data_IF_853519965771
#
_entry.id   IF_853519965771
#
_cell.length_a   1.000
_cell.length_b   1.000
_cell.length_c   1.000
_cell.angle_alpha   90.00
_cell.angle_beta   90.00
_cell.angle_gamma   90.00
#
_symmetry.space_group_name_H-M   'P 1'
#
loop_
_entity.id
_entity.type
_entity.pdbx_description
1 polymer ?
#
# COMPACT_ATOMS: atom_id res chain seq x y z
N UNK A 1 -6.49 20.09 25.16
CA UNK A 1 -5.94 19.47 24.11
C UNK A 1 -6.16 18.45 23.45
N UNK A 2 -7.61 18.23 23.89
CA UNK A 2 -8.74 17.25 22.60
C UNK A 2 -9.47 17.77 21.52
N UNK A 3 -9.15 19.40 21.44
CA UNK A 3 -10.10 19.41 20.80
C UNK A 3 -10.04 19.65 19.12
N UNK A 4 -8.98 19.98 18.48
CA UNK A 4 -8.84 19.75 17.42
C UNK A 4 -8.61 18.13 16.84
N UNK A 5 -8.07 17.61 17.95
CA UNK A 5 -8.48 16.02 17.37
C UNK A 5 -9.64 15.54 17.54
N UNK A 6 -10.51 15.78 18.15
CA UNK A 6 -11.73 15.09 18.71
C UNK A 6 -12.48 16.13 17.52
N UNK A 7 -12.43 17.50 16.86
CA UNK A 7 -12.84 17.92 15.32
C UNK A 7 -12.34 16.92 14.39
N UNK A 8 -11.12 16.65 14.69
CA UNK A 8 -10.72 16.00 13.09
C UNK A 8 -10.96 14.09 12.97
N UNK A 9 -11.25 13.77 14.60
CA UNK A 9 -11.94 12.26 14.27
C UNK A 9 -13.07 12.31 14.11
N UNK A 10 -14.27 13.48 14.52
CA UNK A 10 -15.42 13.70 13.48
C UNK A 10 -15.60 13.57 12.20
N UNK A 11 -14.50 14.82 11.57
CA UNK A 11 -14.60 14.69 9.72
C UNK A 11 -14.20 13.35 9.68
N UNK A 12 -13.39 12.98 10.28
CA UNK A 12 -12.77 11.62 9.30
C UNK A 12 -13.94 10.39 10.02
N UNK A 13 -15.16 10.66 10.62
CA UNK A 13 -16.17 9.80 11.05
C UNK A 13 -16.94 9.90 9.91
N UNK A 14 -17.02 11.20 9.71
CA UNK A 14 -17.91 11.82 8.52
C UNK A 14 -17.60 11.04 7.16
N UNK A 15 -16.54 11.53 6.62
CA UNK A 15 -15.66 10.72 5.50
C UNK A 15 -16.13 9.00 5.13
N UNK A 16 -15.51 8.64 6.29
CA UNK A 16 -15.98 7.31 6.30
C UNK A 16 -17.73 6.58 6.24
N UNK A 17 -18.49 7.36 6.42
CA UNK A 17 -19.94 7.32 6.65
C UNK A 17 -20.69 7.91 4.97
N UNK A 18 -20.69 7.31 4.13
CA UNK A 18 -21.77 8.20 3.38
C UNK A 18 -23.57 7.29 3.72
N UNK A 19 -24.13 7.88 4.62
CA UNK A 19 -25.43 7.38 4.41
C UNK A 19 -26.46 8.48 3.63
N UNK A 20 -25.73 8.72 3.04
CA UNK A 20 -26.11 9.41 1.90
C UNK A 20 -27.33 8.67 0.60
N UNK A 21 -27.97 9.55 -0.12
CA UNK A 21 -28.63 8.53 -1.02
C UNK A 21 -28.41 7.54 -1.83
N UNK A 22 -26.57 7.89 -2.04
CA UNK A 22 -25.89 6.89 -3.31
C UNK A 22 -25.49 5.58 -2.75
N UNK A 23 -25.52 5.69 -1.40
CA UNK A 23 -25.16 4.08 -0.75
C UNK A 23 -25.75 2.92 -0.91
N UNK A 24 -25.48 2.12 -1.76
CA UNK A 24 -26.55 1.02 -2.14
C UNK A 24 -27.22 0.47 -0.61
N UNK A 25 -26.13 0.41 0.02
CA UNK A 25 -26.77 -0.14 1.59
C UNK A 25 -28.21 0.33 2.56
N UNK A 26 -28.28 2.03 1.94
CA UNK A 26 -28.96 2.74 2.29
C UNK A 26 -30.47 3.05 1.63
N UNK A 27 -30.45 3.14 0.51
CA UNK A 27 -31.14 3.47 -0.95
C UNK A 27 -30.44 2.45 -1.90
N UNK A 28 -30.69 1.22 -1.93
CA UNK A 28 -30.61 0.25 -2.99
C UNK A 28 -31.94 0.80 -3.81
N UNK A 29 -30.94 0.83 -5.30
CA UNK A 29 -31.33 1.30 -6.61
C UNK A 29 -30.75 0.51 -7.37
N UNK A 30 -32.26 -0.30 -8.25
CA UNK A 30 -32.25 -1.23 -9.17
C UNK A 30 -31.69 -0.76 -10.57
N UNK A 31 -30.82 -1.49 -11.09
CA UNK A 31 -29.87 -0.81 -12.39
C UNK A 31 -29.86 -1.68 -13.32
N UNK A 32 -29.57 -1.37 -14.94
CA UNK A 32 -29.62 -2.50 -15.80
C UNK A 32 -28.34 -3.39 -15.74
N UNK A 33 -27.23 -3.05 -15.04
CA UNK A 33 -25.93 -3.88 -14.73
C UNK A 33 -26.05 -4.46 -13.76
N UNK A 34 -26.13 -3.57 -12.79
CA UNK A 34 -25.81 -3.86 -11.49
C UNK A 34 -26.44 -4.40 -10.27
N UNK A 35 -27.19 -5.38 -10.46
CA UNK A 35 -28.20 -5.98 -9.61
C UNK A 35 -28.83 -7.24 -10.88
N UNK A 36 -29.39 -8.28 -9.92
CA UNK A 36 -30.22 -9.32 -10.67
C UNK A 36 -31.01 -9.75 -9.37
N UNK A 37 -32.63 -9.17 -9.89
CA UNK A 37 -33.38 -10.40 -8.69
C UNK A 37 -33.47 -11.47 -9.24
N UNK A 38 -33.49 -12.22 -8.47
CA UNK A 38 -34.29 -13.53 -8.38
C UNK A 38 -35.50 -13.31 -7.84
N UNK A 39 -36.15 -14.57 -8.85
CA UNK A 39 -37.99 -14.36 -8.61
C UNK A 39 -38.11 -15.98 -7.91
N UNK A 40 -37.89 -16.59 -8.61
CA UNK A 40 -37.63 -17.98 -7.92
C UNK A 40 -36.43 -18.94 -7.50
N UNK A 41 -36.33 -19.97 -6.16
CA UNK A 41 -37.31 -20.04 -5.79
C UNK A 41 -37.39 -19.02 -4.83
N UNK A 42 -38.51 -19.10 -3.88
CA UNK A 42 -38.91 -18.43 -2.41
C UNK A 42 -37.71 -17.95 -1.92
N UNK A 43 -37.37 -17.45 -0.95
CA UNK A 43 -36.41 -16.21 0.09
C UNK A 43 -35.78 -17.47 0.81
N UNK A 44 -36.54 -18.85 1.37
CA UNK A 44 -36.12 -19.49 2.55
C UNK A 44 -35.58 -20.83 1.86
N UNK A 45 -35.97 -21.26 0.46
CA UNK A 45 -35.96 -22.33 -0.05
C UNK A 45 -34.29 -22.01 -0.91
N UNK A 46 -34.01 -20.60 -1.49
CA UNK A 46 -32.82 -20.13 -1.83
C UNK A 46 -31.86 -20.27 -0.46
N UNK A 47 -32.20 -19.80 0.90
CA UNK A 47 -31.49 -19.97 2.06
C UNK A 47 -30.65 -21.27 2.32
N UNK A 48 -31.59 -21.92 2.39
CA UNK A 48 -31.69 -23.73 2.09
C UNK A 48 -30.65 -24.73 1.17
N UNK A 49 -30.59 -23.91 0.14
CA UNK A 49 -29.85 -24.48 -1.01
C UNK A 49 -28.30 -23.84 -0.86
N UNK A 50 -28.33 -22.55 -0.44
CA UNK A 50 -26.73 -21.69 -0.59
C UNK A 50 -26.55 -22.14 0.80
N UNK A 51 -27.06 -21.54 1.65
CA UNK A 51 -26.18 -21.45 3.23
C UNK A 51 -26.64 -22.87 3.69
N UNK A 52 -27.22 -23.57 4.04
CA UNK A 52 -27.67 -24.45 5.19
C UNK A 52 -26.95 -26.03 4.08
N UNK A 53 -27.45 -25.95 2.67
CA UNK A 53 -26.71 -27.30 1.93
C UNK A 53 -25.40 -27.05 1.01
N UNK A 54 -25.29 -25.85 1.32
CA UNK A 54 -23.51 -25.43 0.66
C UNK A 54 -24.29 -25.68 -1.28
N UNK A 55 -25.26 -25.81 -1.69
CA UNK A 55 -25.18 -26.18 -3.00
C UNK A 55 -25.16 -25.85 -3.81
N UNK A 56 -24.25 -25.56 -5.12
CA UNK A 56 -24.03 -24.96 -6.37
C UNK A 56 -25.23 -24.20 -6.97
N UNK A 57 -25.23 -22.95 -7.15
CA UNK A 57 -27.24 -22.83 -8.25
C UNK A 57 -26.85 -22.02 -9.18
N UNK A 58 -27.40 -22.92 -10.28
CA UNK A 58 -26.90 -22.84 -11.59
C UNK A 58 -27.50 -21.76 -12.24
N UNK A 59 -27.26 -20.68 -12.81
CA UNK A 59 -28.31 -19.62 -13.48
C UNK A 59 -28.56 -19.98 -14.63
N UNK A 60 -29.69 -19.41 -15.29
CA UNK A 60 -30.56 -19.94 -16.64
C UNK A 60 -29.12 -19.33 -17.62
N UNK A 61 -28.90 -20.09 -18.69
CA UNK A 61 -27.98 -20.19 -19.81
C UNK A 61 -28.38 -20.56 -21.51
N UNK A 62 -28.29 -19.29 -22.67
CA UNK A 62 -28.53 -19.70 -23.72
C UNK A 62 -27.00 -19.35 -24.28
N UNK A 63 -26.99 -20.05 -25.39
CA UNK A 63 -25.52 -20.21 -26.49
C UNK A 63 -26.26 -19.88 -27.66
N UNK A 64 -26.25 -18.38 -28.20
CA UNK A 64 -26.78 -17.95 -29.31
C UNK A 64 -25.64 -18.59 -30.47
N UNK A 65 -26.09 -19.13 -31.76
CA UNK A 65 -25.20 -19.48 -32.49
C UNK A 65 -25.44 -18.79 -33.77
N UNK A 66 -26.76 -18.37 -34.52
CA UNK A 66 -27.20 -17.88 -35.43
C UNK A 66 -28.47 -16.60 -35.70
N UNK A 67 -28.22 -15.57 -36.81
CA UNK A 67 -29.39 -15.12 -36.97
C UNK A 67 -29.91 -15.74 -37.86
N UNK A 68 -31.59 -16.35 -37.72
CA UNK A 68 -31.96 -16.45 -39.05
C UNK A 68 -32.59 -15.35 -39.99
N UNK A 69 -32.46 -15.71 -41.47
CA UNK A 69 -32.47 -14.86 -42.63
C UNK A 69 -33.92 -13.59 -42.27
N UNK A 70 -35.29 -14.19 -41.19
CA UNK A 70 -35.95 -13.62 -40.60
C UNK A 70 -35.60 -12.47 -39.46
N UNK A 71 -34.46 -12.52 -39.25
CA UNK A 71 -33.58 -11.69 -37.95
C UNK A 71 -34.02 -12.34 -36.48
N UNK A 72 -34.47 -13.79 -36.63
CA UNK A 72 -35.12 -14.39 -35.01
C UNK A 72 -33.44 -15.25 -34.49
N UNK A 73 -33.54 -15.27 -33.05
CA UNK A 73 -32.16 -15.69 -33.03
C UNK A 73 -32.14 -17.26 -32.27
N UNK A 74 -31.34 -18.01 -33.12
CA UNK A 74 -30.84 -19.30 -33.12
C UNK A 74 -30.47 -19.68 -31.65
N UNK A 75 -30.58 -20.46 -30.68
CA UNK A 75 -29.59 -21.16 -29.63
C UNK A 75 -29.48 -22.48 -29.75
N UNK A 76 -28.48 -22.73 -29.53
CA UNK A 76 -27.81 -23.88 -29.30
C UNK A 76 -28.19 -24.99 -28.12
N UNK A 77 -28.00 -24.07 -27.38
CA UNK A 77 -28.01 -24.61 -26.33
C UNK A 77 -28.94 -24.00 -25.16
N UNK A 78 -29.81 -24.46 -24.74
CA UNK A 78 -30.64 -23.70 -23.41
C UNK A 78 -30.64 -24.49 -22.02
N UNK A 79 -30.24 -23.93 -20.96
CA UNK A 79 -30.03 -24.47 -19.87
C UNK A 79 -31.29 -23.57 -18.82
N UNK A 80 -31.98 -24.06 -18.43
CA UNK A 80 -33.21 -23.05 -17.51
C UNK A 80 -31.99 -22.74 -16.19
N UNK A 81 -31.41 -23.72 -16.01
CA UNK A 81 -30.69 -24.04 -14.20
C UNK A 81 -32.07 -23.98 -13.10
N UNK A 82 -31.59 -23.24 -12.05
CA UNK A 82 -31.96 -23.35 -10.58
C UNK A 82 -33.17 -22.45 -10.22
N UNK A 83 -33.01 -21.46 -10.91
CA UNK A 83 -33.19 -20.44 -10.37
C UNK A 83 -33.93 -19.42 -11.82
N UNK A 84 -34.91 -18.68 -11.62
CA UNK A 84 -35.15 -17.54 -12.55
C UNK A 84 -35.43 -16.35 -11.66
N UNK A 85 -35.27 -15.19 -12.89
CA UNK A 85 -34.57 -13.85 -12.30
C UNK A 85 -36.02 -12.41 -13.58
N UNK A 86 -35.42 -11.88 -12.58
CA UNK A 86 -36.60 -10.81 -13.51
C UNK A 86 -35.74 -10.24 -14.95
N UNK A 87 -34.60 -10.76 -15.51
CA UNK A 87 -34.04 -10.63 -16.37
C UNK A 87 -33.88 -11.73 -17.65
N UNK A 88 -34.14 -10.82 -19.02
CA UNK A 88 -33.56 -11.77 -19.97
C UNK A 88 -32.55 -12.42 -20.12
N UNK A 89 -32.43 -13.75 -20.41
CA UNK A 89 -31.15 -14.29 -20.40
C UNK A 89 -29.97 -13.61 -21.29
N UNK A 90 -30.17 -12.72 -22.36
CA UNK A 90 -29.38 -11.99 -22.94
C UNK A 90 -28.46 -11.21 -21.81
N UNK A 91 -29.19 -10.14 -21.20
CA UNK A 91 -28.95 -9.33 -20.20
C UNK A 91 -28.74 -9.81 -18.84
N UNK A 92 -29.55 -11.27 -18.34
CA UNK A 92 -28.65 -11.78 -17.35
C UNK A 92 -27.25 -12.14 -17.49
N UNK A 93 -26.84 -12.54 -18.29
CA UNK A 93 -25.30 -13.34 -18.90
C UNK A 93 -24.37 -11.85 -18.84
N UNK A 94 -24.83 -10.69 -19.30
CA UNK A 94 -24.05 -9.66 -19.78
C UNK A 94 -23.98 -8.51 -18.13
N UNK A 95 -25.26 -8.71 -17.27
CA UNK A 95 -25.05 -8.52 -15.93
C UNK A 95 -24.18 -8.90 -15.03
N UNK A 96 -24.41 -10.77 -15.52
CA UNK A 96 -23.45 -11.80 -14.52
C UNK A 96 -21.70 -11.23 -14.27
N UNK A 97 -21.67 -11.54 -15.60
CA UNK A 97 -20.12 -10.78 -16.58
C UNK A 97 -19.74 -9.65 -15.54
N UNK A 98 -20.81 -8.31 -15.56
CA UNK A 98 -20.55 -7.48 -15.08
C UNK A 98 -20.13 -7.15 -13.43
N UNK A 99 -20.98 -8.17 -12.46
CA UNK A 99 -20.82 -7.97 -11.41
C UNK A 99 -19.48 -8.99 -10.66
N UNK A 100 -19.23 -9.96 -11.65
CA UNK A 100 -18.18 -11.02 -11.13
C UNK A 100 -17.05 -10.43 -11.61
N UNK A 101 -16.78 -9.35 -12.35
CA UNK A 101 -15.52 -8.96 -13.03
C UNK A 101 -15.56 -7.92 -12.08
N UNK A 102 -16.54 -6.83 -11.24
CA UNK A 102 -16.58 -5.93 -9.96
C UNK A 102 -15.34 -6.86 -9.11
N UNK A 103 -16.64 -7.97 -8.62
CA UNK A 103 -16.18 -8.87 -7.29
C UNK A 103 -14.31 -9.00 -7.83
N UNK A 104 -14.40 -10.01 -8.61
CA UNK A 104 -12.84 -10.73 -8.43
C UNK A 104 -11.93 -9.19 -8.69
N UNK A 105 -12.29 -8.11 -9.00
CA UNK A 105 -10.97 -6.51 -9.46
C UNK A 105 -10.87 -6.23 -7.67
N UNK A 106 -12.24 -5.93 -6.86
CA UNK A 106 -12.15 -6.23 -5.42
C UNK A 106 -11.50 -6.66 -4.89
N UNK A 107 -11.28 -8.16 -4.79
CA UNK A 107 -10.66 -9.24 -4.47
C UNK A 107 -9.30 -9.35 -4.97
N UNK A 108 -9.15 -9.09 -6.00
CA UNK A 108 -7.48 -8.79 -6.46
C UNK A 108 -7.16 -7.39 -6.30
N UNK A 109 -7.83 -6.66 -5.61
CA UNK A 109 -7.24 -5.29 -5.49
C UNK A 109 -6.85 -4.99 -3.88
N UNK A 110 -8.18 -5.33 -3.61
CA UNK A 110 -8.32 -5.12 -1.93
C UNK A 110 -8.52 -5.86 -1.04
N UNK A 111 -8.39 -7.61 -1.80
CA UNK A 111 -8.91 -8.88 -1.08
C UNK A 111 -10.04 -8.70 -0.18
N UNK A 112 -11.30 -8.32 -0.72
CA UNK A 112 -12.37 -7.87 -0.16
C UNK A 112 -13.13 -8.20 -1.57
N UNK A 113 -14.00 -9.47 -0.82
CA UNK A 113 -15.90 -9.85 -1.43
C UNK A 113 -16.62 -8.33 -1.10
N UNK A 114 -17.21 -8.19 -2.04
CA UNK A 114 -18.34 -7.77 -2.92
C UNK A 114 -19.27 -8.23 -2.93
N UNK A 115 -19.29 -8.97 -3.44
CA UNK A 115 -20.49 -9.70 -4.19
C UNK A 115 -21.72 -10.89 -2.52
N UNK A 116 -22.78 -10.04 -2.93
CA UNK A 116 -24.05 -10.44 -1.70
C UNK A 116 -24.94 -10.85 -2.75
N UNK A 117 -25.66 -11.60 -2.00
CA UNK A 117 -27.01 -12.22 -2.12
C UNK A 117 -27.92 -11.06 -0.70
N UNK A 118 -29.07 -10.29 -1.54
CA UNK A 118 -29.70 -9.81 -0.16
C UNK A 118 -30.96 -10.38 -0.21
N UNK A 119 -31.11 -10.51 1.04
CA UNK A 119 -32.26 -11.11 1.32
C UNK A 119 -33.11 -10.51 1.96
N UNK A 120 -34.51 -9.96 1.85
CA UNK A 120 -35.45 -9.34 2.35
C UNK A 120 -34.91 -7.52 2.05
N UNK A 121 -35.39 -6.75 1.65
CA UNK A 121 -35.70 -5.02 1.91
C UNK A 121 -36.64 -4.68 2.64
N UNK A 122 -35.83 -3.65 3.61
CA UNK A 122 -36.26 -2.49 4.16
C UNK A 122 -36.62 -0.91 3.16
N UNK A 123 -38.24 -0.72 3.07
CA UNK A 123 -38.88 0.19 2.99
C UNK A 123 -39.24 1.11 3.91
N UNK A 124 -38.25 2.17 3.57
CA UNK A 124 -38.38 3.21 5.06
C UNK A 124 -38.16 4.59 4.68
N UNK A 125 -38.70 5.54 5.35
CA UNK A 125 -38.74 7.09 5.00
C UNK A 125 -37.88 7.45 6.40
N UNK A 126 -37.10 8.49 5.99
CA UNK A 126 -36.41 9.41 6.65
C UNK A 126 -37.10 10.37 7.96
N UNK A 127 -38.35 10.85 6.48
CA UNK A 127 -39.14 11.75 7.86
C UNK A 127 -40.69 11.33 7.47
N UNK A 128 -41.85 11.29 8.65
CA UNK A 128 -42.60 11.03 8.36
C UNK A 128 -43.18 11.61 6.84
N UNK A 129 -43.38 13.14 6.70
CA UNK A 129 -44.09 14.10 5.86
C UNK A 129 -43.19 13.28 4.75
N UNK A 130 -41.93 12.85 4.38
CA UNK A 130 -41.63 12.85 3.31
C UNK A 130 -42.01 11.74 2.35
N UNK A 131 -42.17 12.04 1.18
CA UNK A 131 -42.42 11.66 -0.07
C UNK A 131 -41.18 10.31 -0.52
N UNK A 132 -40.06 10.81 -0.31
CA UNK A 132 -39.05 9.86 -0.78
C UNK A 132 -38.92 8.77 0.00
N UNK A 133 -39.28 7.24 -0.63
CA UNK A 133 -39.00 5.85 0.27
C UNK A 133 -37.53 5.50 0.19
N UNK A 134 -37.12 4.92 1.31
CA UNK A 134 -35.69 4.44 0.55
C UNK A 134 -35.75 2.74 0.66
N UNK A 135 -34.86 2.26 -0.06
CA UNK A 135 -35.02 0.70 -0.17
C UNK A 135 -33.69 0.58 0.51
N UNK A 136 -33.48 -0.32 1.40
CA UNK A 136 -32.49 -0.53 2.16
C UNK A 136 -32.77 -2.34 2.42
N UNK A 137 -31.50 -3.05 1.45
CA UNK A 137 -30.74 -4.64 2.22
C UNK A 137 -30.57 -4.96 3.52
N UNK A 138 -31.70 -5.97 3.91
CA UNK A 138 -31.46 -6.01 5.83
C UNK A 138 -30.60 -7.60 5.83
N UNK A 139 -30.55 -8.42 5.00
CA UNK A 139 -29.60 -9.82 5.09
C UNK A 139 -28.67 -9.87 3.85
N UNK A 140 -27.48 -9.73 4.50
CA UNK A 140 -26.17 -10.15 3.71
C UNK A 140 -25.63 -11.21 3.34
N UNK A 141 -25.94 -11.98 2.06
CA UNK A 141 -25.30 -13.27 2.50
C UNK A 141 -24.22 -13.25 1.06
N UNK A 142 -22.99 -13.58 1.83
CA UNK A 142 -21.82 -13.71 0.79
C UNK A 142 -21.34 -14.38 -0.06
N UNK A 143 -21.31 -14.59 -1.49
CA UNK A 143 -21.18 -15.33 -2.39
C UNK A 143 -20.38 -14.91 -3.65
N UNK A 144 -19.85 -16.13 -4.32
CA UNK A 144 -18.82 -16.09 -5.82
C UNK A 144 -20.04 -16.64 -6.69
N UNK A 145 -19.68 -15.55 -7.99
CA UNK A 145 -19.85 -16.26 -9.02
C UNK A 145 -18.62 -17.06 -10.07
N UNK A 146 -18.99 -18.31 -10.16
CA UNK A 146 -18.27 -19.28 -10.67
C UNK A 146 -18.57 -19.44 -12.12
N UNK A 147 -17.66 -19.89 -13.53
CA UNK A 147 -17.97 -20.01 -14.52
C UNK A 147 -16.48 -20.81 -14.80
N UNK A 148 -16.69 -21.76 -15.95
CA UNK A 148 -16.38 -23.12 -15.98
C UNK A 148 -14.58 -22.10 -17.41
N UNK A 149 -16.03 -22.35 -18.35
CA UNK A 149 -15.71 -21.77 -19.55
C UNK A 149 -16.35 -20.39 -20.72
N UNK A 150 -16.08 -19.66 -21.19
CA UNK A 150 -17.28 -18.97 -21.96
C UNK A 150 -18.31 -19.47 -22.31
N UNK A 151 -18.59 -20.65 -22.54
CA UNK A 151 -19.34 -21.27 -22.96
C UNK A 151 -20.59 -22.01 -21.48
N UNK A 152 -19.88 -22.02 -20.56
CA UNK A 152 -20.90 -22.39 -19.40
C UNK A 152 -21.65 -21.40 -18.88
N UNK A 153 -22.60 -22.14 -18.12
CA UNK A 153 -23.93 -21.39 -17.02
C UNK A 153 -22.91 -20.87 -15.95
N UNK A 154 -23.10 -19.39 -15.65
CA UNK A 154 -22.70 -18.93 -13.97
C UNK A 154 -23.48 -19.93 -13.10
N UNK A 155 -22.61 -20.14 -11.94
CA UNK A 155 -22.43 -20.90 -10.72
C UNK A 155 -22.61 -19.80 -9.42
N UNK A 156 -23.59 -20.08 -8.68
CA UNK A 156 -23.42 -19.45 -7.50
C UNK A 156 -23.19 -20.01 -6.25
N UNK A 157 -21.84 -19.53 -5.23
CA UNK A 157 -21.83 -20.60 -4.34
C UNK A 157 -21.44 -20.09 -3.44
N UNK A 158 -21.84 -20.18 -2.22
CA UNK A 158 -21.46 -19.24 -0.75
C UNK A 158 -19.92 -19.01 -0.69
N UNK A 159 -19.73 -17.60 -0.39
CA UNK A 159 -18.60 -17.39 0.39
C UNK A 159 -18.08 -17.48 1.73
N UNK A 160 -16.48 -17.85 2.15
CA UNK A 160 -16.42 -18.36 3.14
C UNK A 160 -16.59 -17.37 4.14
N UNK A 161 -16.76 -15.94 4.04
CA UNK A 161 -17.13 -14.75 4.63
C UNK A 161 -18.59 -15.24 5.23
N UNK A 162 -18.60 -14.12 6.68
CA UNK A 162 -19.74 -14.08 7.39
C UNK A 162 -20.88 -13.74 6.88
N UNK A 163 -22.14 -14.17 7.13
CA UNK A 163 -23.64 -13.42 6.86
C UNK A 163 -23.48 -12.45 8.03
N UNK A 164 -23.86 -11.09 7.47
CA UNK A 164 -23.98 -10.26 7.96
C UNK A 164 -25.44 -9.54 7.87
N UNK A 165 -26.14 -8.96 9.06
CA UNK A 165 -27.03 -7.86 8.67
C UNK A 165 -26.91 -6.70 8.35
N UNK A 166 -27.21 -6.08 7.63
CA UNK A 166 -26.56 -4.53 6.45
C UNK A 166 -26.32 -3.94 8.01
N UNK A 167 -24.96 -3.45 8.17
CA UNK A 167 -24.48 -2.94 9.47
C UNK A 167 -24.72 -1.38 9.48
N UNK A 168 -24.87 -0.53 8.22
CA UNK A 168 -24.63 0.74 7.50
C UNK A 168 -26.60 0.71 8.05
N UNK A 169 -27.61 0.23 8.00
CA UNK A 169 -28.88 0.22 8.21
C UNK A 169 -29.21 0.23 9.78
N UNK A 170 -28.20 -0.85 10.13
CA UNK A 170 -28.23 -0.98 11.79
C UNK A 170 -27.82 0.01 12.90
N UNK A 171 -27.06 0.78 12.08
CA UNK A 171 -26.37 1.82 12.67
C UNK A 171 -27.01 3.27 12.50
N UNK A 172 -27.84 2.90 11.24
CA UNK A 172 -28.43 4.69 11.05
C UNK A 172 -29.96 4.42 11.36
N UNK A 173 -30.36 2.99 11.82
CA UNK A 173 -31.73 3.09 12.79
C UNK A 173 -31.30 3.24 14.36
N UNK A 174 -30.56 2.69 14.64
CA UNK A 174 -30.32 3.18 16.04
C UNK A 174 -29.82 4.46 16.44
N UNK A 175 -29.00 4.82 15.71
CA UNK A 175 -28.78 6.28 15.79
C UNK A 175 -30.28 7.42 15.56
N UNK A 176 -30.66 7.50 14.61
CA UNK A 176 -31.44 8.47 13.99
C UNK A 176 -32.77 8.13 14.80
N UNK A 177 -33.58 7.08 14.76
CA UNK A 177 -34.67 6.50 15.20
C UNK A 177 -34.88 5.28 16.43
N UNK A 178 -33.34 5.46 17.41
CA UNK A 178 -33.44 4.43 18.27
C UNK A 178 -33.70 2.90 18.11
N UNK A 179 -33.92 2.38 16.76
CA UNK A 179 -34.02 1.23 16.53
C UNK A 179 -33.63 -0.04 16.73
N UNK A 180 -33.26 -0.75 17.62
CA UNK A 180 -32.30 -1.26 17.43
C UNK A 180 -32.76 -2.95 16.52
N UNK A 181 -32.32 -3.47 15.27
CA UNK A 181 -32.50 -4.93 14.86
C UNK A 181 -32.06 -6.02 15.68
N UNK A 182 -32.88 -7.21 15.55
CA UNK A 182 -32.48 -8.21 16.21
C UNK A 182 -31.78 -8.86 15.92
N UNK A 183 -31.24 -9.74 16.95
CA UNK A 183 -30.02 -10.60 16.41
C UNK A 183 -30.14 -11.71 15.43
N UNK A 184 -29.48 -11.86 14.69
CA UNK A 184 -29.46 -13.01 13.58
C UNK A 184 -28.78 -13.90 14.11
N UNK A 185 -29.06 -15.41 14.13
CA UNK A 185 -27.94 -16.16 14.35
C UNK A 185 -28.38 -17.24 12.73
N UNK A 186 -27.11 -17.25 12.19
CA UNK A 186 -27.61 -18.07 10.70
C UNK A 186 -27.86 -19.25 10.98
N UNK A 187 -27.24 -20.29 11.91
CA UNK A 187 -27.30 -21.39 12.27
C UNK A 187 -28.61 -21.59 12.46
N UNK A 188 -29.40 -21.00 13.42
CA UNK A 188 -30.84 -20.73 13.60
C UNK A 188 -32.19 -20.34 13.56
N UNK A 189 -31.40 -19.29 12.78
CA UNK A 189 -33.20 -18.53 12.43
C UNK A 189 -33.18 -18.63 10.80
N UNK A 190 -35.04 -18.74 10.48
CA UNK A 190 -34.57 -18.82 8.85
C UNK A 190 -34.70 -17.29 8.84
N UNK A 191 -34.37 -16.82 7.23
CA UNK A 191 -34.43 -15.29 7.11
C UNK A 191 -35.70 -15.31 6.88
N UNK A 192 -37.28 -15.72 6.60
CA UNK A 192 -38.36 -14.98 6.85
C UNK A 192 -38.58 -14.80 8.01
N UNK A 193 -38.23 -15.86 9.47
CA UNK A 193 -38.68 -15.47 10.56
C UNK A 193 -37.76 -14.17 11.21
N UNK A 194 -36.97 -13.68 10.53
CA UNK A 194 -36.32 -12.65 11.13
C UNK A 194 -36.83 -11.08 10.27
N UNK A 195 -37.00 -11.24 9.12
CA UNK A 195 -37.65 -10.67 8.12
C UNK A 195 -39.09 -10.05 9.12
N UNK A 196 -39.96 -11.15 9.94
CA UNK A 196 -41.17 -10.87 10.39
C UNK A 196 -41.00 -10.17 12.07
N UNK A 197 -39.78 -10.53 12.61
CA UNK A 197 -39.07 -10.17 14.02
C UNK A 197 -38.71 -8.62 13.71
N UNK A 198 -38.50 -8.39 12.41
CA UNK A 198 -38.09 -6.66 12.20
C UNK A 198 -39.41 -6.09 11.94
N UNK A 199 -39.86 -6.89 10.75
CA UNK A 199 -41.70 -6.45 10.77
C UNK A 199 -41.90 -5.76 11.92
N UNK A 200 -42.41 -6.63 12.74
CA UNK A 200 -43.16 -6.41 13.89
C UNK A 200 -42.35 -5.17 14.90
N UNK A 201 -41.12 -4.88 14.71
CA UNK A 201 -40.19 -3.47 15.49
C UNK A 201 -40.75 -2.37 15.03
N UNK A 202 -40.63 -2.50 13.60
CA UNK A 202 -40.78 -1.34 12.85
C UNK A 202 -42.27 -0.52 12.76
N UNK A 203 -43.33 -1.70 12.99
CA UNK A 203 -44.75 -1.51 12.37
C UNK A 203 -45.54 -0.35 12.82
N UNK A 204 -45.09 0.85 13.99
CA UNK A 204 -45.14 1.57 14.50
C UNK A 204 -44.91 3.02 13.75
N UNK A 205 -43.95 2.84 12.57
CA UNK A 205 -43.41 3.84 12.08
C UNK A 205 -43.88 4.16 10.18
N UNK A 206 -45.31 2.75 9.99
CA UNK A 206 -45.60 2.73 8.45
C UNK A 206 -44.44 2.14 7.63
N UNK A 207 -43.53 1.65 8.25
CA UNK A 207 -42.35 1.05 7.45
C UNK A 207 -42.69 -0.18 6.70
N UNK A 208 -42.60 -0.88 5.42
CA UNK A 208 -42.34 -1.92 5.17
C UNK A 208 -41.65 -3.12 4.86
N UNK A 209 -41.80 -4.30 5.50
CA UNK A 209 -40.47 -5.32 4.96
C UNK A 209 -40.74 -6.02 3.93
N UNK A 210 -40.07 -6.08 2.81
CA UNK A 210 -40.39 -6.98 1.62
C UNK A 210 -39.69 -8.39 1.15
N UNK A 211 -39.93 -9.12 0.76
CA UNK A 211 -39.20 -10.36 0.94
C UNK A 211 -38.72 -10.33 -0.77
N UNK A 212 -37.96 -9.65 -1.17
CA UNK A 212 -37.28 -9.68 -2.09
C UNK A 212 -35.88 -10.08 -2.04
N UNK A 213 -35.12 -10.71 -3.31
CA UNK A 213 -33.80 -11.40 -3.35
C UNK A 213 -33.14 -10.55 -4.80
N UNK A 214 -32.32 -10.08 -4.22
CA UNK A 214 -30.92 -9.75 -5.28
C UNK A 214 -29.26 -9.60 -5.23
N UNK A 215 -29.02 -10.46 -6.50
CA UNK A 215 -27.72 -10.27 -6.20
C UNK A 215 -26.89 -9.06 -6.75
N UNK A 216 -26.28 -8.90 -6.02
CA UNK A 216 -25.32 -7.11 -5.88
C UNK A 216 -23.95 -6.94 -5.45
N UNK A 217 -22.90 -6.31 -5.83
CA UNK A 217 -22.16 -5.56 -5.54
C UNK A 217 -22.47 -4.82 -4.30
N UNK A 218 -22.11 -5.31 -2.95
CA UNK A 218 -21.74 -3.99 -1.62
C UNK A 218 -20.50 -3.59 -1.02
N UNK A 219 -20.56 -2.69 -0.72
CA UNK A 219 -19.43 -2.23 0.12
C UNK A 219 -19.53 -2.07 1.32
N UNK A 220 -19.57 -2.74 2.50
CA UNK A 220 -19.39 -1.77 4.05
C UNK A 220 -18.49 -1.34 4.69
N UNK A 221 -16.84 -1.84 4.36
CA UNK A 221 -15.80 -1.45 5.08
C UNK A 221 -15.60 -0.23 6.06
N UNK A 222 -16.21 0.69 5.55
CA UNK A 222 -16.25 1.75 6.10
C UNK A 222 -16.81 2.10 7.15
N UNK A 223 -18.24 1.48 7.36
CA UNK A 223 -18.93 1.28 8.40
C UNK A 223 -18.01 0.61 10.02
N UNK A 224 -17.44 -0.40 9.76
CA UNK A 224 -16.27 -1.13 10.77
C UNK A 224 -15.01 0.10 11.14
N UNK A 225 -14.70 0.73 9.99
CA UNK A 225 -13.55 1.78 10.69
C UNK A 225 -14.08 2.67 11.14
N UNK A 226 -15.55 3.35 10.97
CA UNK A 226 -15.98 4.13 11.71
C UNK A 226 -16.21 3.75 13.22
N UNK A 227 -16.68 2.67 13.61
CA UNK A 227 -17.00 1.79 14.77
C UNK A 227 -15.72 2.07 15.68
N UNK A 228 -15.08 1.36 14.89
CA UNK A 228 -13.19 1.35 15.64
C UNK A 228 -13.18 2.76 15.79
N UNK A 229 -13.07 3.76 14.91
CA UNK A 229 -12.43 5.22 15.33
C UNK A 229 -13.49 5.26 16.23
N UNK A 230 -14.95 5.10 17.03
CA UNK A 230 -15.79 5.27 17.99
C UNK A 230 -15.38 4.51 18.72
N UNK A 231 -15.22 3.37 19.48
CA UNK A 231 -14.83 2.70 20.73
C UNK A 231 -13.31 3.03 20.87
N UNK A 232 -12.41 3.69 19.99
CA UNK A 232 -11.13 3.42 20.65
C UNK A 232 -11.34 5.02 20.37
N UNK A 233 -11.91 6.27 20.56
CA UNK A 233 -11.43 7.53 20.57
C UNK A 233 -10.64 8.21 21.57
N UNK A 234 -10.89 7.45 23.15
CA UNK A 234 -9.56 7.35 24.19
C UNK A 234 -8.30 6.96 23.63
N UNK A 235 -8.02 6.35 23.48
CA UNK A 235 -7.18 5.96 22.63
C UNK A 235 -5.90 6.56 21.80
N UNK A 236 -7.26 7.05 20.75
CA UNK A 236 -6.58 7.90 19.48
C UNK A 236 -6.03 9.12 20.43
N UNK A 237 -6.52 9.70 21.19
CA UNK A 237 -6.27 10.78 21.88
C UNK A 237 -4.93 10.72 22.47
N UNK A 238 -4.95 9.42 22.84
CA UNK A 238 -3.30 9.11 24.16
C UNK A 238 -2.43 8.95 22.82
N UNK A 239 -2.67 8.63 21.28
CA UNK A 239 -1.33 8.98 20.64
C UNK A 239 -0.69 9.88 20.07
N UNK A 240 0.53 9.98 20.06
CA UNK A 240 1.57 10.72 19.99
C UNK A 240 1.63 11.16 18.18
N UNK A 241 1.26 10.18 18.04
CA UNK A 241 1.50 9.83 16.58
C UNK A 241 0.45 10.28 15.74
N UNK A 242 -0.68 10.34 16.37
CA UNK A 242 -1.80 10.86 15.77
C UNK A 242 -2.14 12.12 16.38
N UNK A 243 -1.68 12.60 17.51
CA UNK A 243 -1.78 14.31 17.54
C UNK A 243 -0.81 14.96 17.12
N UNK A 244 0.04 14.50 16.08
CA UNK A 244 0.72 15.48 15.21
C UNK A 244 0.44 15.06 13.68
N UNK A 245 -0.37 14.28 13.36
CA UNK A 245 -1.07 14.14 12.03
C UNK A 245 -2.17 14.89 12.02
N UNK A 246 -2.22 15.30 13.15
CA UNK A 246 -3.24 16.71 13.10
C UNK A 246 -3.00 17.96 13.35
N UNK A 247 -1.22 17.60 13.75
CA UNK A 247 -0.85 19.17 14.05
C UNK A 247 -1.17 20.20 15.14
N UNK A 248 -1.02 18.78 16.08
CA UNK A 248 -1.18 19.42 17.52
C UNK A 248 -0.15 19.20 18.31
N UNK A 249 0.92 18.22 18.43
CA UNK A 249 2.36 17.84 19.02
C UNK A 249 3.23 17.66 17.96
N UNK A 250 4.63 18.22 18.09
CA UNK A 250 5.47 16.97 16.89
C UNK A 250 6.27 16.34 17.14
N UNK A 251 5.61 15.05 17.16
CA UNK A 251 5.97 13.96 18.18
C UNK A 251 7.31 13.50 18.37
N UNK A 252 7.80 13.92 17.37
CA UNK A 252 9.35 13.64 17.23
C UNK A 252 10.37 14.59 17.05
N UNK A 253 11.28 14.44 17.95
CA UNK A 253 12.48 14.89 18.32
C UNK A 253 13.41 13.73 17.50
N UNK A 254 13.47 14.00 15.87
CA UNK A 254 14.94 13.48 15.66
C UNK A 254 15.82 14.26 16.44
N UNK A 255 16.96 13.82 17.08
CA UNK A 255 17.90 14.46 17.40
C UNK A 255 18.89 15.18 16.68
N UNK A 256 19.00 16.48 16.75
CA UNK A 256 19.84 16.82 15.75
C UNK A 256 21.29 16.34 15.22
N UNK A 257 21.55 15.12 15.70
CA UNK A 257 22.69 14.39 15.58
C UNK A 257 22.72 13.29 14.34
N UNK A 258 21.33 13.71 13.97
CA UNK A 258 21.26 12.90 12.20
C UNK A 258 21.76 13.23 10.88
N UNK A 259 21.73 14.38 11.27
CA UNK A 259 22.41 15.84 10.24
C UNK A 259 23.72 15.10 10.03
N UNK A 260 24.59 15.11 11.09
CA UNK A 260 26.02 14.69 10.94
C UNK A 260 26.05 13.08 10.98
N UNK A 261 25.31 12.07 10.89
CA UNK A 261 25.33 10.85 11.25
C UNK A 261 26.12 9.88 10.44
N UNK A 262 27.36 9.64 10.63
CA UNK A 262 27.87 8.88 9.86
C UNK A 262 27.83 7.70 9.47
N UNK A 263 27.28 6.87 8.81
CA UNK A 263 26.87 5.27 8.96
C UNK A 263 27.99 4.48 9.12
N UNK A 264 29.34 4.68 8.66
CA UNK A 264 30.14 4.05 8.35
C UNK A 264 31.19 4.17 9.19
N UNK A 265 31.16 4.96 10.33
CA UNK A 265 32.07 5.03 11.56
C UNK A 265 31.59 4.64 12.57
N UNK A 266 30.18 4.90 12.65
CA UNK A 266 29.18 4.83 14.23
C UNK A 266 28.38 3.54 13.81
N UNK A 267 28.11 3.09 12.69
CA UNK A 267 27.51 1.50 12.80
C UNK A 267 28.73 0.52 12.49
N UNK A 268 28.64 -0.67 13.23
CA UNK A 268 29.18 -1.80 12.67
C UNK A 268 28.78 -3.01 11.48
N UNK A 269 29.13 -3.75 10.56
CA UNK A 269 28.72 -4.16 10.12
C UNK A 269 27.79 -5.36 10.90
N UNK A 270 28.27 -6.04 11.60
CA UNK A 270 27.77 -6.80 12.46
C UNK A 270 26.46 -6.51 13.36
N UNK A 271 25.71 -5.48 13.99
CA UNK A 271 25.04 -4.40 14.08
C UNK A 271 23.98 -4.45 13.10
N UNK A 272 24.52 -4.33 11.50
CA UNK A 272 23.36 -3.92 10.62
C UNK A 272 22.67 -5.59 10.29
N UNK A 273 21.33 -5.40 10.07
CA UNK A 273 20.71 -6.91 9.54
C UNK A 273 19.87 -6.42 7.86
N UNK A 274 20.73 -5.64 7.37
CA UNK A 274 20.17 -5.14 5.99
C UNK A 274 20.39 -6.62 4.89
N UNK A 275 19.16 -6.78 4.67
CA UNK A 275 18.83 -8.38 3.75
C UNK A 275 19.08 -7.90 2.25
N UNK A 276 18.53 -6.07 1.84
CA UNK A 276 18.89 -5.76 0.45
C UNK A 276 19.82 -4.71 0.05
N UNK A 277 20.04 -4.97 -0.55
CA UNK A 277 20.90 -3.37 -1.11
C UNK A 277 20.21 -1.91 -1.05
N UNK A 278 20.93 -0.96 -0.43
CA UNK A 278 20.47 0.39 0.27
C UNK A 278 21.57 1.44 -0.68
N UNK A 279 20.94 2.56 -0.62
CA UNK A 279 21.69 3.28 -0.91
C UNK A 279 21.86 4.37 0.50
N UNK A 280 22.40 5.68 0.17
CA UNK A 280 23.25 6.36 1.87
C UNK A 280 21.40 7.01 2.27
N UNK A 281 20.61 7.23 1.79
CA UNK A 281 19.15 8.18 2.11
C UNK A 281 18.22 6.60 2.78
N UNK A 282 18.28 5.71 1.99
CA UNK A 282 17.22 4.56 2.65
C UNK A 282 17.89 3.64 3.54
N UNK A 283 19.15 4.05 3.90
CA UNK A 283 19.82 3.65 4.94
C UNK A 283 19.07 4.49 6.32
N UNK A 284 19.61 5.49 6.04
CA UNK A 284 19.44 6.81 7.15
C UNK A 284 17.42 6.53 7.17
N UNK A 285 16.32 6.03 6.55
CA UNK A 285 15.40 5.59 6.98
C UNK A 285 15.33 4.36 8.00
N UNK A 286 16.40 3.46 7.29
CA UNK A 286 16.20 2.29 8.49
C UNK A 286 16.75 2.73 9.67
N UNK A 287 18.05 3.30 9.61
CA UNK A 287 18.44 3.97 10.97
C UNK A 287 17.71 4.68 11.69
N UNK A 288 17.05 5.66 11.25
CA UNK A 288 15.64 6.45 11.44
C UNK A 288 14.68 5.38 12.78
N UNK A 289 14.18 4.53 11.80
CA UNK A 289 12.74 3.32 12.29
C UNK A 289 13.79 2.52 13.03
N UNK A 290 14.58 2.26 13.11
CA UNK A 290 15.70 1.36 14.33
C UNK A 290 15.99 2.30 15.72
N UNK A 291 15.97 3.45 15.50
CA UNK A 291 15.77 4.69 16.77
C UNK A 291 14.68 4.55 17.06
N UNK A 292 13.59 4.17 16.35
CA UNK A 292 12.02 4.77 17.21
C UNK A 292 11.09 5.68 16.66
N UNK A 293 12.24 6.38 15.57
CA UNK A 293 10.92 7.38 14.96
C UNK A 293 10.19 7.35 14.08
N UNK A 294 9.29 8.13 14.02
CA UNK A 294 7.99 7.41 13.04
C UNK A 294 8.44 8.99 11.81
N UNK A 295 8.18 8.61 10.88
CA UNK A 295 8.33 9.66 9.96
C UNK A 295 7.49 9.36 8.58
N UNK A 296 7.92 10.06 7.10
CA UNK A 296 7.08 9.99 5.88
C UNK A 296 8.27 9.60 5.25
N UNK A 297 8.17 8.92 4.33
CA UNK A 297 9.26 8.29 3.49
C UNK A 297 8.49 8.66 2.21
N UNK A 298 9.00 9.47 1.13
CA UNK A 298 8.28 9.89 -0.10
C UNK A 298 9.16 9.69 -1.19
N UNK A 299 9.00 8.87 -2.26
CA UNK A 299 9.35 8.57 -3.09
C UNK A 299 8.87 8.03 -4.76
N UNK A 300 9.26 8.60 -5.89
CA UNK A 300 8.44 8.74 -6.91
C UNK A 300 9.14 6.50 -6.98
N UNK A 301 7.81 6.38 -8.38
CA UNK A 301 8.16 4.74 -8.25
C UNK A 301 9.64 4.72 -8.91
N UNK A 302 9.91 3.42 -8.55
CA UNK A 302 11.29 3.03 -8.98
C UNK A 302 12.46 3.35 -7.84
N UNK A 303 12.26 4.04 -7.00
CA UNK A 303 13.08 4.72 -5.94
C UNK A 303 13.58 3.78 -4.57
N UNK A 304 13.13 2.64 -4.71
CA UNK A 304 13.54 1.56 -3.84
C UNK A 304 12.79 1.52 -2.67
N UNK A 305 11.49 2.24 -2.65
CA UNK A 305 10.73 2.27 -1.45
C UNK A 305 10.47 0.60 -0.85
N UNK A 306 10.37 -0.46 -1.80
CA UNK A 306 10.06 -1.24 -1.33
C UNK A 306 10.99 -2.08 -0.57
N UNK A 307 12.34 -1.63 -0.86
CA UNK A 307 13.36 -2.87 -0.58
C UNK A 307 13.86 -2.05 0.50
N UNK A 308 14.01 -0.23 0.84
CA UNK A 308 13.87 0.21 2.16
C UNK A 308 12.84 -0.25 2.76
N UNK A 309 11.72 -0.24 2.60
CA UNK A 309 10.59 -1.58 3.56
C UNK A 309 11.36 -2.76 4.05
N UNK A 310 11.32 -3.77 3.13
CA UNK A 310 12.10 -4.79 3.55
C UNK A 310 13.59 -4.26 4.51
N UNK A 311 14.09 -3.94 4.28
CA UNK A 311 15.60 -3.24 5.44
C UNK A 311 14.79 -2.80 6.70
N UNK A 312 14.25 -2.32 6.30
CA UNK A 312 13.09 -1.91 7.46
C UNK A 312 12.33 -3.21 8.63
N UNK A 313 11.62 -3.95 8.14
CA UNK A 313 11.37 -4.65 8.59
C UNK A 313 12.33 -6.19 9.04
N UNK A 314 13.73 -5.77 8.08
CA UNK A 314 14.47 -6.73 8.56
C UNK A 314 15.20 -6.50 9.97
N UNK A 315 15.99 -5.15 9.83
CA UNK A 315 15.81 -4.60 11.11
C UNK A 315 15.28 -4.87 12.47
N UNK A 316 14.12 -4.74 12.35
CA UNK A 316 12.83 -4.73 13.58
C UNK A 316 13.18 -5.97 13.97
N UNK A 317 12.31 -7.39 12.99
CA UNK A 317 12.96 -8.71 13.35
C UNK A 317 14.00 -9.09 14.12
N UNK A 318 15.01 -8.66 13.67
CA UNK A 318 16.14 -9.07 14.31
C UNK A 318 16.34 -8.29 15.78
N UNK A 319 15.93 -7.05 15.67
CA UNK A 319 16.05 -6.47 17.44
C UNK A 319 14.69 -6.90 18.06
N UNK A 320 14.05 -8.05 17.42
CA UNK A 320 13.21 -8.71 18.43
C UNK A 320 11.36 -7.97 18.08
N UNK A 321 11.76 -6.87 18.05
CA UNK A 321 10.05 -6.12 17.45
C UNK A 321 9.29 -6.89 16.38
N UNK A 322 7.81 -6.52 16.96
CA UNK A 322 6.90 -6.61 16.43
C UNK A 322 5.85 -5.75 15.22
N UNK A 323 6.12 -6.10 13.81
CA UNK A 323 6.13 -5.67 12.69
C UNK A 323 4.51 -5.73 12.19
N UNK A 324 4.12 -4.42 12.14
CA UNK A 324 2.42 -4.57 11.34
C UNK A 324 2.37 -3.80 10.01
N UNK A 325 2.46 -4.30 9.03
CA UNK A 325 2.64 -3.35 7.64
C UNK A 325 1.21 -3.64 6.89
N UNK A 326 0.91 -2.46 6.62
CA UNK A 326 -0.65 -2.08 5.97
C UNK A 326 -0.27 -1.49 4.90
N UNK A 327 -1.42 -1.94 3.85
CA UNK A 327 -1.37 -1.34 2.36
C UNK A 327 -2.77 -1.53 2.21
N UNK A 328 -3.65 -0.60 1.50
CA UNK A 328 -4.91 -0.60 0.68
C UNK A 328 -5.00 -1.92 -0.47
N UNK A 329 -3.38 -2.10 -1.34
CA UNK A 329 -3.51 -2.76 -1.99
C UNK A 329 -3.06 -4.18 -1.93
N UNK A 330 -3.44 -5.32 -2.07
CA UNK A 330 -2.75 -6.56 -1.89
C UNK A 330 -1.42 -6.56 -2.47
N UNK A 331 -1.32 -5.73 -3.96
CA UNK A 331 -0.37 -6.17 -4.57
C UNK A 331 1.05 -5.36 -3.76
N UNK A 332 1.01 -4.15 -2.84
CA UNK A 332 1.56 -3.80 -2.65
C UNK A 332 2.41 -5.11 -1.44
N UNK A 333 1.57 -5.24 -0.82
CA UNK A 333 1.96 -6.45 0.20
C UNK A 333 2.46 -7.73 -0.12
N UNK A 334 2.30 -8.06 -1.75
CA UNK A 334 2.66 -9.25 -2.13
C UNK A 334 3.84 -8.94 -2.39
N UNK A 335 4.00 -7.73 -3.14
CA UNK A 335 5.79 -7.41 -3.30
C UNK A 335 7.16 -7.35 -1.96
N UNK A 336 6.29 -7.04 -1.18
CA UNK A 336 7.29 -6.82 0.25
C UNK A 336 7.30 -8.24 0.82
N UNK A 337 6.23 -9.21 0.86
CA UNK A 337 5.95 -10.56 1.19
C UNK A 337 7.21 -11.29 0.17
N UNK A 338 7.03 -11.04 -1.31
CA UNK A 338 7.96 -11.75 -1.74
C UNK A 338 9.41 -11.73 -1.91
N UNK A 339 9.67 -10.57 -1.31
CA UNK A 339 11.10 -10.09 -0.93
C UNK A 339 11.56 -10.75 0.30
N UNK A 340 10.89 -10.56 1.00
CA UNK A 340 10.84 -11.07 2.61
C UNK A 340 11.48 -12.62 2.39
N UNK A 341 10.52 -13.46 1.47
CA UNK A 341 10.71 -14.36 1.08
C UNK A 341 11.74 -15.00 0.19
N UNK A 342 12.36 -14.14 -0.67
CA UNK A 342 13.36 -14.70 -1.17
C UNK A 342 14.86 -14.30 -0.68
N UNK A 343 14.40 -14.06 0.79
CA UNK A 343 16.05 -13.69 1.87
C UNK A 343 16.03 -14.70 2.77
N UNK A 344 14.63 -15.37 2.74
CA UNK A 344 14.58 -16.77 4.05
C UNK A 344 13.84 -16.12 5.43
N UNK A 345 12.98 -14.45 4.81
CA UNK A 345 12.30 -14.11 6.38
C UNK A 345 10.64 -14.96 5.99
N UNK A 346 10.25 -15.57 5.09
CA UNK A 346 9.04 -16.01 5.10
C UNK A 346 8.34 -16.66 6.45
N UNK A 347 8.86 -17.05 7.08
CA UNK A 347 8.73 -17.72 7.90
C UNK A 347 8.54 -16.95 9.67
N UNK A 348 8.71 -15.66 9.39
CA UNK A 348 8.83 -14.61 10.42
C UNK A 348 7.62 -13.93 10.05
N UNK A 349 6.82 -14.25 8.79
CA UNK A 349 6.04 -13.34 7.97
C UNK A 349 4.43 -14.02 8.37
N UNK A 350 3.47 -13.04 8.98
CA UNK A 350 2.17 -13.69 9.14
C UNK A 350 1.15 -12.87 8.05
N UNK A 351 0.61 -13.72 6.89
CA UNK A 351 0.00 -12.60 6.03
C UNK A 351 -1.48 -12.66 6.81
N UNK A 352 -2.03 -11.59 6.92
CA UNK A 352 -3.51 -11.60 7.25
C UNK A 352 -4.37 -10.62 6.21
N UNK A 353 -4.91 -11.79 5.41
CA UNK A 353 -6.00 -10.89 3.85
C UNK A 353 -7.29 -10.93 4.70
N UNK A 354 -8.22 -10.40 4.90
CA UNK A 354 -9.19 -10.44 5.03
C UNK A 354 -10.11 -11.58 4.61
N UNK A 355 -10.25 -11.83 3.69
CA UNK A 355 -11.14 -13.22 3.02
C UNK A 355 -10.19 -14.24 2.09
N UNK A 356 -9.03 -14.50 2.23
CA UNK A 356 -8.25 -14.90 2.06
C UNK A 356 -7.84 -16.34 2.83
N UNK A 357 -7.34 -16.09 4.30
CA UNK A 357 -7.16 -16.81 5.60
C UNK A 357 -7.94 -17.90 6.23
N UNK A 358 -8.18 -19.41 5.48
CA UNK A 358 -8.61 -20.31 5.83
C UNK A 358 -8.33 -20.34 7.21
N UNK A 359 -8.94 -20.51 8.08
CA UNK A 359 -8.60 -20.80 9.63
C UNK A 359 -7.15 -22.06 9.55
N UNK A 360 -7.81 -22.74 8.43
CA UNK A 360 -6.26 -23.91 8.72
C UNK A 360 -4.85 -23.51 7.94
N UNK A 361 -5.29 -22.85 7.00
CA UNK A 361 -3.89 -22.15 6.45
C UNK A 361 -3.43 -21.36 7.70
N UNK A 362 -4.02 -20.45 8.30
CA UNK A 362 -3.29 -19.81 9.16
C UNK A 362 -2.47 -20.28 10.12
N UNK A 363 -3.77 -21.80 11.01
CA UNK A 363 -2.59 -22.37 11.58
C UNK A 363 -1.85 -23.24 11.58
N UNK A 364 -1.29 -23.68 10.34
CA UNK A 364 -0.38 -24.06 9.37
C UNK A 364 0.53 -23.34 9.46
N UNK A 365 0.43 -21.61 9.27
CA UNK A 365 1.47 -20.90 9.14
C UNK A 365 2.11 -20.39 10.66
N UNK A 366 1.14 -20.72 11.38
CA UNK A 366 1.32 -20.30 12.92
C UNK A 366 2.81 -21.80 13.60
N UNK A 367 2.01 -23.24 12.85
CA UNK A 367 2.66 -24.36 13.47
C UNK A 367 4.14 -24.16 12.84
N UNK A 368 3.82 -23.70 11.53
CA UNK A 368 5.48 -23.82 10.41
C UNK A 368 6.10 -22.54 11.14
N UNK A 369 5.87 -21.51 12.02
CA UNK A 369 6.33 -20.20 12.56
C UNK A 369 7.02 -21.13 14.29
N UNK A 370 6.57 -21.91 14.75
CA UNK A 370 6.57 -22.08 15.95
C UNK A 370 7.92 -23.16 15.96
N UNK A 371 8.11 -24.20 14.66
CA UNK A 371 8.52 -25.43 14.47
C UNK A 371 10.13 -24.68 14.11
N UNK A 372 10.21 -23.83 13.52
CA UNK A 372 11.27 -23.21 12.97
C UNK A 372 13.08 -23.82 14.37
N UNK A 373 13.85 -24.62 13.44
CA UNK A 373 14.66 -24.81 13.98
C UNK A 373 15.67 -23.76 14.15
N UNK A 374 16.54 -23.23 15.82
CA UNK A 374 17.46 -22.07 15.75
C UNK A 374 18.95 -22.45 15.01
N UNK A 375 19.15 -21.34 14.31
CA UNK A 375 20.18 -21.82 13.22
C UNK A 375 21.37 -20.88 14.07
N UNK A 376 22.45 -21.34 13.97
CA UNK A 376 23.46 -21.15 14.67
C UNK A 376 24.45 -19.37 13.59
N UNK A 377 24.81 -18.35 14.23
CA UNK A 377 25.53 -17.90 13.08
C UNK A 377 27.05 -18.93 12.99
N UNK A 378 27.24 -19.24 11.79
CA UNK A 378 28.28 -19.70 11.25
C UNK A 378 29.48 -18.78 11.82
N UNK A 379 30.63 -19.67 12.21
CA UNK A 379 32.10 -18.81 12.33
C UNK A 379 32.54 -17.79 11.08
N UNK A 380 32.48 -18.59 10.24
CA UNK A 380 32.88 -17.79 8.52
C UNK A 380 31.88 -16.64 8.76
N UNK A 381 30.57 -16.16 8.98
CA UNK A 381 30.00 -15.15 8.27
C UNK A 381 30.37 -13.89 9.49
N UNK A 382 30.82 -14.65 10.61
CA UNK A 382 31.56 -13.79 11.49
C UNK A 382 32.91 -13.31 10.75
N UNK A 383 33.89 -14.20 10.83
CA UNK A 383 35.04 -13.68 9.95
C UNK A 383 34.72 -12.58 8.72
N UNK A 384 34.04 -13.09 7.93
CA UNK A 384 33.16 -11.91 6.46
C UNK A 384 32.89 -10.68 7.33
N UNK A 385 31.82 -10.74 8.23
CA UNK A 385 31.85 -9.29 9.07
C UNK A 385 32.79 -8.33 9.38
N UNK A 386 33.76 -9.04 9.86
CA UNK A 386 34.82 -8.14 10.44
C UNK A 386 36.05 -7.86 9.20
N UNK A 387 36.12 -8.92 8.14
CA UNK A 387 36.58 -8.12 6.63
C UNK A 387 36.28 -7.81 6.33
N UNK A 388 34.56 -7.35 5.94
CA UNK A 388 33.92 -5.97 6.08
C UNK A 388 34.30 -4.84 6.28
N UNK A 389 34.38 -4.52 7.42
CA UNK A 389 34.40 -3.91 8.38
C UNK A 389 35.90 -3.25 8.67
N UNK A 390 37.26 -4.15 8.39
CA UNK A 390 38.34 -3.73 8.13
C UNK A 390 38.15 -3.04 7.22
N UNK A 391 38.22 -3.63 5.33
CA UNK A 391 37.99 -3.11 4.12
C UNK A 391 36.81 -1.59 4.32
N UNK A 392 36.04 -1.58 4.83
CA UNK A 392 35.06 -0.24 5.15
C UNK A 392 36.33 0.82 5.67
N UNK A 393 36.90 0.65 7.05
CA UNK A 393 37.66 1.85 7.09
C UNK A 393 39.03 1.75 6.47
N UNK A 394 39.86 0.66 6.01
CA UNK A 394 40.52 0.95 4.69
C UNK A 394 40.30 2.01 3.89
N UNK A 395 38.92 2.21 3.12
CA UNK A 395 38.44 2.83 1.93
C UNK A 395 37.89 4.51 2.81
N UNK A 396 37.56 4.34 3.87
CA UNK A 396 37.17 5.71 3.99
C UNK A 396 38.52 6.36 4.90
N UNK A 397 39.55 6.02 5.51
CA UNK A 397 41.10 6.11 5.47
C UNK A 397 41.65 6.38 3.71
N UNK A 398 41.35 5.69 3.16
CA UNK A 398 42.07 6.49 1.62
C UNK A 398 41.19 7.37 0.97
N UNK A 399 40.04 7.92 1.46
CA UNK A 399 39.06 8.66 0.97
C UNK A 399 39.21 9.77 2.19
N UNK A 400 39.20 9.74 3.47
CA UNK A 400 39.83 10.80 3.74
C UNK A 400 41.50 11.78 3.69
N UNK A 401 42.45 10.91 3.11
CA UNK A 401 43.93 10.97 2.72
C UNK A 401 43.43 11.54 0.92
N UNK A 402 42.59 11.17 0.44
CA UNK A 402 42.67 11.60 -0.98
C UNK A 402 42.05 13.27 -0.66
N UNK A 403 41.41 13.20 -0.09
CA UNK A 403 40.21 14.47 -0.27
C UNK A 403 40.89 15.32 1.01
N UNK A 404 41.81 15.35 1.75
CA UNK A 404 42.62 16.13 3.01
C UNK A 404 43.58 16.93 2.49
N UNK A 405 43.10 18.34 2.47
CA UNK A 405 44.19 19.28 2.37
C UNK A 405 45.18 19.81 2.67
N UNK A 406 46.37 20.04 1.93
CA UNK A 406 48.05 20.05 2.37
C UNK A 406 47.82 21.58 2.92
N UNK A 407 48.26 21.44 4.32
CA UNK A 407 48.95 22.62 4.82
C UNK A 407 49.70 23.81 3.96
N UNK A 408 50.05 23.96 2.99
CA UNK A 408 50.78 24.89 2.18
C UNK A 408 50.25 25.54 1.16
N UNK A 409 49.76 24.74 -0.03
CA UNK A 409 48.78 25.29 -1.06
C UNK A 409 47.35 24.86 -0.79
N UNK A 410 46.61 24.62 0.01
CA UNK A 410 45.04 24.42 0.05
C UNK A 410 44.83 23.68 -0.83
N UNK A 411 45.38 22.64 -1.04
CA UNK A 411 44.90 21.43 -2.47
C UNK A 411 44.64 19.99 -2.03
N UNK A 412 43.71 19.60 -2.00
CA UNK A 412 44.03 18.27 -1.76
C UNK A 412 44.47 17.18 -3.27
N UNK A 413 44.75 15.72 -3.09
CA UNK A 413 45.34 14.94 -3.93
C UNK A 413 44.95 14.65 -5.18
N UNK A 414 43.39 14.89 -4.92
CA UNK A 414 41.72 14.61 -5.95
C UNK A 414 41.93 15.65 -6.46
N UNK A 415 42.06 17.02 -6.27
CA UNK A 415 41.85 18.40 -7.03
C UNK A 415 43.27 18.44 -8.04
N UNK A 416 44.60 18.35 -7.30
CA UNK A 416 45.62 17.91 -8.49
C UNK A 416 45.58 16.92 -9.25
N UNK A 417 45.04 15.48 -9.03
CA UNK A 417 44.85 14.38 -10.09
C UNK A 417 43.91 15.70 -10.90
N UNK A 418 42.82 16.18 -10.65
CA UNK A 418 42.07 16.53 -11.45
C UNK A 418 42.29 17.79 -12.24
N UNK A 419 43.32 18.83 -11.66
CA UNK A 419 43.94 19.73 -13.31
C UNK A 419 45.37 18.93 -13.20
N UNK A 420 45.61 17.57 -13.04
CA UNK A 420 46.77 16.82 -13.72
C UNK A 420 45.85 16.65 -15.30
N UNK A 421 44.61 16.03 -14.63
CA UNK A 421 43.92 15.13 -15.72
C UNK A 421 43.31 16.40 -16.91
N UNK A 422 43.33 17.51 -16.88
CA UNK A 422 43.23 18.81 -17.95
C UNK A 422 44.23 19.22 -18.45
N UNK A 423 45.58 18.58 -18.43
CA UNK A 423 46.95 18.98 -18.71
C UNK A 423 47.33 17.74 -19.89
N UNK A 424 46.58 17.12 -20.11
CA UNK A 424 46.98 15.51 -20.66
C UNK A 424 47.27 15.78 -22.09
N UNK A 425 46.96 16.55 -22.71
CA UNK A 425 47.33 17.30 -23.94
C UNK A 425 47.87 18.58 -24.46
N UNK A 426 48.48 18.58 -22.90
CA UNK A 426 49.62 20.22 -23.01
C UNK A 426 50.81 19.33 -22.65
N UNK A 427 51.98 19.98 -23.86
CA UNK A 427 53.14 19.49 -24.23
C UNK A 427 54.21 19.39 -22.93
N UNK A 428 54.65 18.53 -22.37
CA UNK A 428 55.32 18.44 -21.24
C UNK A 428 56.41 19.75 -21.46
N UNK A 429 56.66 20.61 -20.11
CA UNK A 429 57.40 21.83 -20.10
C UNK A 429 58.36 21.28 -18.68
N UNK A 430 59.39 21.08 -18.76
CA UNK A 430 60.19 20.66 -17.79
C UNK A 430 61.41 21.56 -17.66
N UNK A 431 60.52 21.81 -16.57
CA UNK A 431 61.63 22.69 -15.59
C UNK A 431 61.49 22.57 -13.78
N UNK A 432 62.27 23.14 -12.76
CA UNK A 432 62.55 22.46 -11.74
C UNK A 432 61.94 23.64 -10.78
N UNK A 433 60.78 23.94 -10.12
CA UNK A 433 60.91 24.43 -9.13
C UNK A 433 61.47 24.73 -7.86
N UNK A 434 62.71 25.62 -7.07
CA UNK A 434 63.24 25.47 -6.30
C UNK A 434 62.19 25.66 -4.95
N UNK A 435 61.93 25.08 -3.49
CA UNK A 435 61.19 25.32 -2.43
C UNK A 435 59.97 24.87 -2.57
N UNK A 436 59.44 24.46 -3.52
CA UNK A 436 58.39 23.73 -3.61
C UNK A 436 57.71 23.36 -2.01
N UNK A 437 57.93 23.10 -1.13
CA UNK A 437 57.76 23.00 -0.24
C UNK A 437 57.04 24.33 1.00
N UNK A 438 57.96 25.41 0.19
CA UNK A 438 57.55 26.73 0.77
C UNK A 438 56.80 27.35 0.20
N UNK A 439 56.05 26.79 -0.78
CA UNK A 439 54.90 28.07 -1.97
C UNK A 439 53.96 27.61 -1.18
N UNK A 440 53.08 28.80 -0.94
CA UNK A 440 51.97 29.08 -0.25
C UNK A 440 51.06 29.75 -1.28
N UNK A 441 49.66 29.49 -1.16
CA UNK A 441 48.56 29.85 -1.93
C UNK A 441 48.49 31.36 -2.31
N UNK A 442 49.16 32.05 -1.44
CA UNK A 442 49.57 33.35 -2.15
C UNK A 442 50.70 33.58 -3.08
N UNK A 443 51.73 32.77 -3.16
CA UNK A 443 53.04 32.98 -4.05
C UNK A 443 52.54 32.12 -5.39
N UNK A 444 51.76 30.99 -5.10
CA UNK A 444 51.33 30.65 -6.28
C UNK A 444 50.12 31.10 -7.17
N UNK A 445 49.34 32.03 -6.60
CA UNK A 445 48.26 33.01 -6.96
C UNK A 445 48.79 33.93 -7.83
N UNK A 446 50.25 34.61 -7.06
CA UNK A 446 51.18 36.01 -7.82
C UNK A 446 52.09 35.12 -8.92
N UNK A 447 52.88 34.13 -9.08
CA UNK A 447 52.90 33.78 -9.71
C UNK A 447 52.25 33.18 -11.09
N UNK A 448 51.00 32.67 -10.69
CA UNK A 448 50.03 32.71 -12.08
C UNK A 448 49.38 34.30 -12.78
N UNK A 449 49.44 34.97 -11.49
CA UNK A 449 49.20 36.22 -12.27
C UNK A 449 49.73 36.57 -13.34
N UNK A 450 51.49 36.99 -12.51
CA UNK A 450 52.75 37.16 -13.77
C UNK A 450 52.59 36.50 -14.80
N UNK A 451 51.96 34.91 -14.99
CA UNK A 451 52.66 34.31 -16.42
C UNK A 451 51.35 34.47 -17.29
N UNK A 452 50.14 34.93 -16.59
CA UNK A 452 48.39 35.30 -17.09
C UNK A 452 49.14 36.91 -17.81
N UNK A 453 49.79 37.15 -17.14
CA UNK A 453 50.18 39.33 -17.83
C UNK A 453 51.17 38.46 -18.78
N UNK A 454 52.15 38.06 -18.56
CA UNK A 454 53.28 37.47 -19.20
C UNK A 454 52.29 37.04 -20.80
N UNK A 455 51.49 36.28 -20.76
CA UNK A 455 50.74 35.54 -21.91
C UNK A 455 50.25 36.81 -22.65
N UNK A 456 49.26 37.50 -22.43
CA UNK A 456 48.67 38.77 -22.78
C UNK A 456 49.36 39.46 -23.40
N UNK A 457 50.34 40.19 -22.77
CA UNK A 457 51.33 41.06 -23.71
C UNK A 457 52.74 40.18 -24.62
N UNK A 458 52.63 38.86 -24.65
CA UNK A 458 53.20 37.64 -25.67
C UNK A 458 52.12 37.68 -26.83
N UNK A 459 50.61 37.42 -26.57
CA UNK A 459 49.92 36.97 -27.04
C UNK A 459 49.00 38.57 -27.91
N UNK A 460 49.48 39.64 -27.73
CA UNK A 460 49.18 40.88 -28.32
C UNK A 460 50.57 41.04 -29.21
N UNK A 461 51.65 40.54 -29.35
CA UNK A 461 52.51 40.65 -30.48
C UNK A 461 52.86 39.76 -31.27
N UNK A 462 52.04 39.08 -31.86
CA UNK A 462 51.70 38.38 -32.60
C UNK A 462 53.13 37.88 -33.69
N UNK A 463 53.29 38.95 -34.17
CA UNK A 463 54.46 38.55 -35.14
C UNK A 463 56.05 39.14 -34.83
N UNK A 464 56.98 38.10 -34.97
CA UNK A 464 58.04 38.07 -34.16
C UNK A 464 58.82 38.05 -32.78
N UNK A 465 58.35 37.24 -32.12
CA UNK A 465 59.23 37.31 -30.65
C UNK A 465 60.28 36.98 -30.81
N UNK A 466 60.76 36.22 -31.93
CA UNK A 466 62.32 35.75 -32.25
C UNK A 466 63.19 37.11 -32.75
N UNK A 467 62.54 38.33 -32.86
CA UNK A 467 63.30 39.74 -33.04
C UNK A 467 63.24 40.49 -32.23
N UNK A 468 62.68 40.37 -30.63
CA UNK A 468 62.61 41.13 -29.80
C UNK A 468 64.10 41.09 -28.95
N UNK A 469 64.37 42.72 -28.98
CA UNK A 469 65.85 42.81 -28.12
C UNK A 469 65.42 42.41 -26.78
N UNK A 470 64.54 42.25 -26.03
CA UNK A 470 64.48 41.58 -24.88
C UNK A 470 64.48 40.54 -24.76
N UNK A 471 64.49 39.57 -25.62
CA UNK A 471 64.87 38.22 -25.50
C UNK A 471 66.07 37.64 -25.26
N UNK A 472 67.26 38.14 -24.79
CA UNK A 472 68.58 37.99 -23.78
C UNK A 472 68.82 38.64 -23.22
N UNK A 473 67.36 40.01 -22.63
CA UNK A 473 67.94 40.16 -21.17
C UNK A 473 67.92 39.51 -19.96
N UNK A 474 69.30 39.30 -19.02
CA UNK A 474 69.02 38.43 -17.58
C UNK A 474 68.20 39.82 -16.71
N UNK A 475 67.01 39.90 -16.70
CA UNK A 475 66.17 39.86 -15.90
C UNK A 475 66.17 38.74 -14.48
N UNK A 476 66.57 38.62 -13.65
CA UNK A 476 66.89 37.76 -12.88
C UNK A 476 64.93 38.44 -11.71
N UNK A 477 64.07 37.24 -11.97
CA UNK A 477 63.22 37.61 -11.31
C UNK A 477 63.27 37.05 -9.53
#
# INVERSE_FOLDING_TARGET
MGQKLHNRIEIWKKLLLDFGKRNRLINFLEGKRSNVMITTPSLDKLWEFIVVNEREIVFPYAQKVQVDDDGEEIYETIIRGDIETNKPIDDLQKTLKSLRYKANTSIEEQGINTLYLTLGMLKWKERDDSSQVFSSPIILVPVRLLIESITSPYRLVLHDDEIVINPTLSHKLDNDFGILMPEFDSTHDSPTDYLEKLSCKIKNKGWNVEESTHLTNLSFLKINMYKDLERNEEKLNANSVIAALVGEKNPIQVSEDLNNFDHDKQIRPIDTFQVVDADSSQQDAVLLSKKGASFVLQGPPGTGKSQTITNIIAEAIADGKKVLFVSEKMAALQVVYSRLASVGLADFCFTLHSHKAKKKDILRDLANSINIDRTRVRDEALTQLDLLERKRCLLNEYQEELHTQTSGLNVSIYSVNGELAKLENVPDVIFSISDVDTVTVAVLNERRYLLNELSKTMGKRSEDYTDNVWRVSSVKF
#
